data_IF_147366291119
#
_entry.id   IF_147366291119
#
_cell.length_a   1.000
_cell.length_b   1.000
_cell.length_c   1.000
_cell.angle_alpha   90.00
_cell.angle_beta   90.00
_cell.angle_gamma   90.00
#
_symmetry.space_group_name_H-M   'P 1'
#
loop_
_entity.id
_entity.type
_entity.pdbx_description
1 polymer ?
#
# COMPACT_ATOMS: atom_id res chain seq x y z
N UNK A 1 18.93 0.85 -9.18
CA UNK A 1 18.15 0.34 -7.87
C UNK A 1 17.29 1.70 -7.33
N UNK A 2 16.20 1.64 -6.43
CA UNK A 2 15.38 3.15 -5.40
C UNK A 2 15.89 2.09 -4.47
N UNK A 3 16.23 3.02 -3.50
CA UNK A 3 16.85 2.31 -1.61
C UNK A 3 15.95 3.16 -0.75
N UNK A 4 14.32 2.79 -0.40
CA UNK A 4 13.42 2.96 0.26
C UNK A 4 13.85 2.85 2.25
N UNK A 5 13.88 3.91 2.84
CA UNK A 5 14.37 4.32 4.17
C UNK A 5 14.03 4.90 4.90
N UNK A 6 13.97 4.82 6.31
CA UNK A 6 12.76 5.74 7.30
C UNK A 6 14.03 7.11 6.88
N UNK A 7 15.09 7.28 5.92
CA UNK A 7 15.71 8.45 5.89
C UNK A 7 15.47 8.80 4.69
N UNK A 8 14.03 8.38 4.04
CA UNK A 8 13.77 9.16 2.81
C UNK A 8 14.65 7.65 1.52
N UNK A 9 14.14 8.49 0.10
CA UNK A 9 14.26 7.67 -0.97
C UNK A 9 15.90 7.81 -1.49
N UNK A 10 16.70 7.19 -1.50
CA UNK A 10 18.19 6.95 -1.98
C UNK A 10 18.21 5.86 -3.24
N UNK A 11 19.07 7.04 -4.56
CA UNK A 11 18.74 6.50 -5.91
C UNK A 11 20.42 5.77 -5.79
N UNK A 12 20.62 4.66 -5.60
CA UNK A 12 22.19 3.47 -5.07
C UNK A 12 22.52 3.06 -6.81
N UNK A 13 21.52 3.09 -7.87
CA UNK A 13 22.59 2.38 -8.69
C UNK A 13 22.00 3.34 -10.28
N UNK A 14 22.50 3.99 -10.97
CA UNK A 14 21.75 4.27 -12.50
C UNK A 14 22.36 3.55 -13.67
N UNK A 15 21.65 2.85 -14.75
CA UNK A 15 22.32 2.22 -15.83
C UNK A 15 22.44 2.89 -16.87
N UNK A 16 22.96 4.36 -16.31
CA UNK A 16 22.88 5.25 -18.20
C UNK A 16 21.66 5.52 -18.86
N UNK A 17 20.68 4.44 -18.72
CA UNK A 17 19.52 5.18 -19.00
C UNK A 17 18.75 6.21 -18.16
N UNK A 18 18.62 7.33 -18.75
CA UNK A 18 18.32 8.84 -18.06
C UNK A 18 16.84 8.22 -17.98
N UNK A 19 16.34 7.56 -17.85
CA UNK A 19 14.38 7.91 -17.27
C UNK A 19 14.26 9.14 -16.26
N UNK A 20 13.69 9.66 -16.68
CA UNK A 20 13.71 11.14 -16.00
C UNK A 20 12.67 10.45 -14.66
N UNK A 21 13.12 10.00 -13.70
CA UNK A 21 12.58 10.32 -12.91
C UNK A 21 11.89 11.46 -11.60
N UNK A 22 10.89 11.03 -10.98
CA UNK A 22 10.69 12.46 -9.97
C UNK A 22 10.31 11.50 -8.69
N UNK A 23 10.99 12.42 -7.50
CA UNK A 23 10.54 11.92 -5.86
C UNK A 23 9.71 13.30 -5.55
N UNK A 24 8.36 12.61 -5.33
CA UNK A 24 7.58 13.89 -4.47
C UNK A 24 6.75 13.18 -3.37
N UNK A 25 6.00 14.06 -2.25
CA UNK A 25 5.31 14.05 -1.50
C UNK A 25 3.73 14.20 -1.71
N UNK A 26 2.78 12.70 -1.95
CA UNK A 26 1.63 13.47 -2.33
C UNK A 26 0.74 12.93 -1.03
N UNK A 27 -0.52 13.46 -0.08
CA UNK A 27 -0.99 13.20 0.87
C UNK A 27 0.28 12.65 2.23
N UNK A 28 -0.26 11.49 2.28
CA UNK A 28 0.55 10.73 3.33
C UNK A 28 2.02 10.27 2.97
N UNK A 29 1.72 10.37 1.49
CA UNK A 29 2.72 9.15 0.85
C UNK A 29 4.16 9.76 0.17
N UNK A 30 4.83 9.01 -0.11
CA UNK A 30 6.30 9.12 -0.81
C UNK A 30 5.98 8.44 -2.54
N UNK A 31 6.10 9.44 -3.30
CA UNK A 31 5.51 9.03 -4.84
C UNK A 31 6.98 8.79 -5.44
N UNK A 32 7.41 7.88 -5.74
CA UNK A 32 8.70 7.60 -7.49
C UNK A 32 8.41 7.24 -8.56
N UNK A 33 7.83 8.48 -9.53
CA UNK A 33 7.50 8.25 -10.48
C UNK A 33 8.42 8.09 -11.58
N UNK A 34 8.44 7.16 -12.13
CA UNK A 34 9.26 6.79 -13.59
C UNK A 34 8.37 7.25 -14.73
N UNK A 35 8.75 8.18 -15.29
CA UNK A 35 7.38 9.23 -15.84
C UNK A 35 6.93 7.91 -17.54
N UNK A 36 5.78 7.99 -17.22
CA UNK A 36 4.96 7.20 -18.26
C UNK A 36 5.35 5.61 -18.55
N UNK A 37 6.11 5.60 -17.64
CA UNK A 37 6.51 3.81 -17.09
C UNK A 37 5.74 3.24 -15.70
N UNK A 38 5.89 3.65 -15.08
CA UNK A 38 5.57 3.24 -13.22
C UNK A 38 5.65 4.02 -12.29
N UNK A 39 4.56 3.86 -11.21
CA UNK A 39 5.05 4.60 -10.03
C UNK A 39 4.89 4.19 -8.49
N UNK A 40 6.24 3.71 -7.78
CA UNK A 40 5.88 3.80 -6.74
C UNK A 40 5.37 4.44 -5.47
N UNK A 41 4.92 3.77 -4.71
CA UNK A 41 3.83 4.93 -3.81
C UNK A 41 4.09 4.07 -2.73
N UNK A 42 4.34 5.04 -1.74
CA UNK A 42 4.94 4.34 -0.20
C UNK A 42 4.30 5.45 0.62
N UNK A 43 3.86 4.35 1.83
CA UNK A 43 3.47 5.53 2.92
C UNK A 43 4.62 5.71 3.75
N UNK A 44 5.72 5.64 3.08
CA UNK A 44 6.87 5.76 4.26
C UNK A 44 6.83 5.11 5.64
N UNK A 45 6.17 3.71 5.53
CA UNK A 45 5.96 2.65 6.77
C UNK A 45 5.99 1.44 6.29
N UNK A 46 5.12 0.84 5.85
CA UNK A 46 4.90 -1.02 5.15
C UNK A 46 4.58 -0.92 4.57
N UNK A 47 3.91 -0.27 3.40
CA UNK A 47 3.05 -0.45 2.44
C UNK A 47 3.40 0.53 1.27
N UNK A 48 3.83 -0.55 0.50
CA UNK A 48 4.26 -0.34 -1.43
C UNK A 48 3.44 -0.33 -2.25
N UNK A 49 2.90 0.44 -2.81
CA UNK A 49 1.81 -0.11 -3.96
C UNK A 49 3.20 0.37 -5.59
N UNK A 50 2.60 -0.74 -6.47
CA UNK A 50 3.39 -0.36 -7.51
C UNK A 50 2.59 -0.40 -8.41
N UNK A 51 2.27 0.62 -9.10
CA UNK A 51 1.62 0.97 -10.60
C UNK A 51 2.11 0.99 -11.90
N UNK A 52 1.96 -0.22 -12.58
CA UNK A 52 2.67 -0.02 -14.11
C UNK A 52 1.99 0.19 -15.00
N UNK A 53 2.82 0.59 -16.57
CA UNK A 53 1.74 1.07 -17.32
C UNK A 53 1.14 -0.37 -18.07
N UNK A 54 -0.02 -0.09 -18.76
CA UNK A 54 -0.42 -1.37 -19.23
C UNK A 54 0.15 -2.38 -20.52
N UNK A 55 1.43 -1.52 -21.22
CA UNK A 55 2.88 -1.87 -21.64
C UNK A 55 3.26 -3.35 -21.25
N UNK A 56 3.25 -3.19 -19.71
CA UNK A 56 4.85 -4.13 -19.30
C UNK A 56 3.51 -5.58 -19.23
N UNK A 57 2.11 -5.43 -19.32
CA UNK A 57 1.42 -6.58 -18.67
C UNK A 57 1.96 -8.04 -19.83
N UNK A 58 2.21 -8.48 -19.22
CA UNK A 58 2.68 -10.25 -19.00
C UNK A 58 4.71 -9.85 -19.71
N UNK A 59 4.93 -9.27 -19.25
CA UNK A 59 6.48 -8.58 -19.15
C UNK A 59 7.31 -8.66 -18.47
N UNK A 60 6.38 -8.85 -17.21
CA UNK A 60 7.28 -8.77 -16.05
C UNK A 60 7.08 -9.97 -15.06
N UNK A 61 7.54 -10.46 -13.51
CA UNK A 61 7.66 -11.56 -12.72
C UNK A 61 7.97 -11.03 -11.78
N UNK A 62 8.15 -11.80 -11.00
CA UNK A 62 8.41 -11.54 -9.34
C UNK A 62 7.14 -11.82 -8.30
N UNK A 63 7.04 -11.54 -6.99
CA UNK A 63 6.34 -11.50 -5.93
C UNK A 63 4.66 -10.68 -6.65
N UNK A 64 4.74 -9.87 -7.28
CA UNK A 64 3.65 -9.33 -7.84
C UNK A 64 3.11 -10.14 -8.71
N UNK A 65 3.52 -11.59 -9.31
CA UNK A 65 2.86 -12.16 -10.16
C UNK A 65 3.59 -11.19 -11.70
N UNK A 66 2.91 -12.06 -12.69
CA UNK A 66 3.62 -11.63 -14.06
C UNK A 66 2.51 -10.81 -14.90
N UNK A 67 1.47 -9.99 -14.23
CA UNK A 67 0.69 -8.78 -14.90
C UNK A 67 -0.07 -9.25 -16.23
N UNK A 68 -0.56 -10.47 -16.39
CA UNK A 68 -1.02 -10.99 -17.46
C UNK A 68 -2.55 -10.90 -17.55
N UNK A 69 -3.74 -10.27 -16.18
CA UNK A 69 -4.84 -10.26 -15.78
C UNK A 69 -5.33 -11.62 -16.22
N UNK A 70 -4.49 -12.88 -15.31
CA UNK A 70 -5.19 -13.78 -15.02
C UNK A 70 -4.21 -14.68 -13.44
N UNK A 71 -5.24 -14.03 -12.65
CA UNK A 71 -4.45 -14.60 -11.13
C UNK A 71 -3.84 -16.02 -10.48
N UNK A 72 -4.87 -16.46 -11.65
CA UNK A 72 -4.59 -18.19 -11.39
C UNK A 72 -3.25 -18.65 -11.58
N UNK A 73 -2.53 -17.83 -12.79
CA UNK A 73 -1.31 -18.50 -12.70
C UNK A 73 0.00 -17.50 -11.96
N UNK A 74 -0.53 -16.70 -11.03
CA UNK A 74 0.59 -15.49 -10.76
C UNK A 74 1.44 -15.98 -9.96
N UNK A 75 1.41 -17.13 -8.94
CA UNK A 75 2.36 -18.05 -8.43
C UNK A 75 3.64 -18.52 -9.65
N UNK A 76 4.11 -17.70 -10.27
CA UNK A 76 5.19 -18.61 -11.26
C UNK A 76 6.77 -18.21 -10.63
N UNK A 77 7.54 -19.49 -10.16
CA UNK A 77 8.69 -19.04 -9.63
C UNK A 77 9.92 -18.89 -10.57
N UNK A 78 10.91 -18.26 -10.63
CA UNK A 78 12.29 -17.72 -10.87
C UNK A 78 12.27 -18.45 -12.50
N UNK A 79 12.22 -20.31 -12.33
CA UNK A 79 12.24 -20.82 -12.99
C UNK A 79 11.20 -21.03 -14.35
N UNK A 80 10.34 -20.26 -14.27
CA UNK A 80 9.00 -20.31 -14.93
C UNK A 80 8.00 -21.81 -14.58
N UNK A 81 8.03 -22.43 -13.69
CA UNK A 81 7.34 -23.32 -13.02
C UNK A 81 6.14 -22.46 -12.31
N UNK A 82 4.90 -23.07 -12.59
CA UNK A 82 3.62 -22.45 -11.51
C UNK A 82 3.25 -23.19 -10.53
N UNK A 83 3.10 -23.01 -9.29
CA UNK A 83 3.17 -23.85 -7.92
C UNK A 83 1.48 -23.27 -7.21
N UNK A 84 1.37 -24.08 -6.84
CA UNK A 84 0.27 -23.63 -5.87
C UNK A 84 0.37 -23.19 -4.35
N UNK A 85 1.55 -22.89 -3.62
CA UNK A 85 1.93 -23.08 -2.53
C UNK A 85 2.54 -21.78 -2.28
N UNK A 86 2.16 -20.56 -1.88
CA UNK A 86 2.08 -19.32 -1.93
C UNK A 86 3.75 -19.23 -0.92
N UNK A 87 3.95 -20.29 -0.23
CA UNK A 87 5.84 -20.50 0.70
C UNK A 87 6.44 -21.09 -0.52
N UNK A 88 6.19 -22.05 -1.63
CA UNK A 88 7.05 -22.21 -2.10
C UNK A 88 7.52 -21.47 -3.12
N UNK A 89 6.32 -20.52 -3.69
CA UNK A 89 6.47 -19.38 -4.65
C UNK A 89 7.43 -17.78 -4.09
N UNK A 90 7.10 -17.99 -2.87
CA UNK A 90 7.62 -16.70 -2.43
C UNK A 90 9.17 -16.91 -2.05
N UNK A 91 9.67 -18.15 -1.65
CA UNK A 91 10.65 -18.34 -1.18
C UNK A 91 11.67 -18.68 -2.78
N UNK A 92 11.12 -18.83 -3.70
CA UNK A 92 11.82 -18.85 -5.07
C UNK A 92 12.20 -17.45 -5.50
N UNK A 93 11.98 -16.63 -4.82
CA UNK A 93 12.23 -15.47 -5.12
C UNK A 93 13.21 -14.55 -4.19
N UNK A 94 13.84 -15.54 -3.58
CA UNK A 94 14.76 -14.85 -2.00
C UNK A 94 15.86 -14.72 -3.11
N UNK A 95 16.89 -13.52 -2.82
CA UNK A 95 18.13 -12.93 -3.68
C UNK A 95 19.01 -12.94 -2.84
N UNK A 96 19.35 -13.43 -1.35
CA UNK A 96 20.20 -14.26 -0.70
C UNK A 96 19.85 -14.86 -0.81
N UNK A 97 20.67 -16.27 -1.05
CA UNK A 97 20.90 -17.62 -0.57
C UNK A 97 20.99 -18.03 0.75
N UNK A 98 21.45 -17.24 1.57
CA UNK A 98 21.61 -17.26 3.04
C UNK A 98 20.51 -17.04 3.94
N UNK A 99 19.58 -16.25 3.25
CA UNK A 99 18.11 -16.17 3.63
C UNK A 99 17.32 -17.99 4.34
N UNK A 100 17.42 -17.97 5.37
CA UNK A 100 17.08 -18.91 5.68
C UNK A 100 15.40 -18.88 5.66
N UNK A 101 14.79 -20.02 5.81
CA UNK A 101 13.58 -19.62 5.49
C UNK A 101 12.68 -19.81 7.28
N UNK A 102 12.72 -18.92 7.55
CA UNK A 102 11.57 -18.57 8.89
C UNK A 102 10.65 -19.01 8.93
N UNK A 103 10.52 -20.16 9.07
CA UNK A 103 9.29 -20.83 9.47
C UNK A 103 8.83 -19.73 10.63
N UNK A 104 7.87 -18.76 10.41
CA UNK A 104 7.09 -18.18 11.27
C UNK A 104 6.42 -19.41 12.08
N UNK A 105 6.57 -19.52 13.33
CA UNK A 105 5.94 -20.99 14.33
C UNK A 105 4.48 -20.17 14.52
N UNK A 106 3.51 -21.26 14.24
CA UNK A 106 2.38 -21.02 14.44
C UNK A 106 2.23 -19.89 15.21
N UNK A 107 1.40 -18.71 15.15
CA UNK A 107 1.39 -17.84 16.40
C UNK A 107 0.96 -18.61 17.71
N UNK A 108 1.71 -19.18 18.83
CA UNK A 108 0.71 -19.73 19.95
C UNK A 108 -0.21 -18.93 19.80
N UNK A 109 -1.71 -19.84 20.05
CA UNK A 109 -2.83 -19.06 19.69
C UNK A 109 -3.39 -18.59 20.95
N UNK A 110 -2.72 -16.61 20.87
CA UNK A 110 -3.18 -16.29 21.97
C UNK A 110 -4.71 -15.69 21.57
N UNK A 111 -5.72 -16.71 22.01
CA UNK A 111 -6.80 -16.23 21.43
C UNK A 111 -7.25 -14.79 22.53
N UNK A 112 -6.75 -13.99 23.03
CA UNK A 112 -6.70 -12.32 23.32
C UNK A 112 -6.47 -11.72 22.55
N UNK A 113 -5.30 -11.77 22.09
CA UNK A 113 -4.52 -11.20 20.51
C UNK A 113 -5.55 -11.00 19.40
N UNK A 114 -6.10 -12.72 19.13
CA UNK A 114 -6.75 -12.71 18.32
C UNK A 114 -8.03 -12.26 18.65
N UNK A 115 -9.05 -12.11 19.62
CA UNK A 115 -9.92 -11.42 19.61
C UNK A 115 -10.26 -9.55 19.16
N UNK A 116 -8.84 -9.17 20.01
CA UNK A 116 -8.98 -7.92 20.49
C UNK A 116 -8.75 -7.55 18.63
N UNK A 117 -7.43 -8.50 17.92
CA UNK A 117 -7.75 -7.85 16.26
C UNK A 117 -8.90 -7.87 15.72
N UNK A 118 -9.82 -9.44 15.70
CA UNK A 118 -10.67 -9.03 15.05
C UNK A 118 -12.19 -7.99 15.57
N UNK A 119 -11.76 -7.61 16.69
CA UNK A 119 -13.04 -6.66 17.04
C UNK A 119 -12.36 -5.46 16.49
N UNK A 120 -11.21 -4.97 16.21
CA UNK A 120 -10.70 -3.81 15.67
C UNK A 120 -11.15 -3.61 13.74
N UNK A 121 -10.60 -4.87 13.79
CA UNK A 121 -10.41 -5.19 11.75
C UNK A 121 -11.68 -5.24 11.27
N UNK A 122 -13.32 -4.77 12.28
CA UNK A 122 -14.79 -5.13 11.80
C UNK A 122 -15.01 -4.02 11.37
N UNK A 123 -13.83 -3.15 11.94
CA UNK A 123 -13.90 -1.50 10.52
C UNK A 123 -14.40 -1.69 9.31
N UNK A 124 -13.56 -2.78 8.97
CA UNK A 124 -13.70 -3.30 7.12
C UNK A 124 -14.78 -3.89 6.80
N UNK A 125 -15.99 -4.49 7.74
CA UNK A 125 -16.90 -5.15 7.15
C UNK A 125 -17.58 -3.79 8.09
N UNK A 126 -17.97 -3.02 8.60
CA UNK A 126 -18.70 -2.04 9.11
C UNK A 126 -19.72 -1.45 8.29
N UNK A 127 -20.28 -0.54 8.41
CA UNK A 127 -20.98 0.62 7.82
C UNK A 127 -20.52 1.48 7.41
N UNK A 128 -19.40 1.99 7.38
CA UNK A 128 -18.32 3.28 7.46
C UNK A 128 -17.89 2.37 5.82
N UNK A 129 -17.84 1.29 5.79
CA UNK A 129 -16.76 0.82 4.05
C UNK A 129 -18.56 -0.11 3.58
N UNK A 130 -19.88 0.41 4.06
CA UNK A 130 -20.56 -0.51 3.47
C UNK A 130 -20.64 -0.35 1.95
N UNK A 131 -20.54 0.92 1.28
CA UNK A 131 -20.62 1.32 -0.54
C UNK A 131 -19.50 0.45 -1.09
N UNK A 132 -18.21 0.76 -0.36
CA UNK A 132 -16.90 -0.25 -1.03
C UNK A 132 -16.98 -1.43 -0.74
N UNK A 133 -17.60 -2.44 0.29
CA UNK A 133 -18.16 -4.35 0.02
C UNK A 133 -18.68 -4.23 -1.01
N UNK A 134 -19.84 -3.42 -1.60
CA UNK A 134 -20.59 -3.58 -2.57
C UNK A 134 -19.73 -3.74 -4.07
N UNK A 135 -18.51 -3.01 -3.72
CA UNK A 135 -17.71 -2.42 -4.96
C UNK A 135 -16.16 -3.63 -5.32
N UNK A 136 -15.94 -4.37 -4.02
CA UNK A 136 -14.54 -5.00 -3.29
C UNK A 136 -14.61 -6.08 -2.64
N UNK A 137 -13.86 -6.87 -3.07
CA UNK A 137 -14.48 -8.09 -1.65
C UNK A 137 -13.23 -7.76 -0.33
N UNK A 138 -13.88 -7.41 0.79
CA UNK A 138 -13.19 -7.37 1.98
C UNK A 138 -12.36 -8.37 2.55
N UNK A 139 -12.92 -9.64 1.96
CA UNK A 139 -12.66 -10.78 3.27
C UNK A 139 -10.92 -10.67 3.11
N UNK A 140 -10.13 -10.84 2.00
CA UNK A 140 -8.75 -10.38 1.85
C UNK A 140 -8.11 -10.07 2.77
N UNK A 141 -9.09 -8.47 3.03
CA UNK A 141 -7.71 -7.46 3.81
C UNK A 141 -9.01 -7.34 5.15
N UNK A 142 -9.63 -8.01 5.17
CA UNK A 142 -9.92 -8.62 6.88
C UNK A 142 -9.25 -9.41 7.68
N UNK A 143 -8.76 -10.07 6.64
CA UNK A 143 -7.77 -11.43 6.95
C UNK A 143 -6.39 -10.65 7.50
N UNK A 144 -6.03 -10.42 6.13
CA UNK A 144 -4.70 -9.57 6.46
C UNK A 144 -4.60 -8.53 7.63
N UNK A 145 -5.84 -7.70 7.77
CA UNK A 145 -5.84 -6.83 8.87
C UNK A 145 -5.51 -7.75 10.36
N UNK A 146 -6.45 -9.11 10.60
CA UNK A 146 -6.34 -9.38 11.75
C UNK A 146 -5.25 -10.31 11.62
N UNK A 147 -4.66 -10.52 10.89
CA UNK A 147 -2.98 -11.29 10.88
C UNK A 147 -2.03 -9.84 11.41
N UNK A 148 -1.60 -9.05 10.76
CA UNK A 148 -1.14 -7.97 11.16
C UNK A 148 -1.15 -7.23 12.78
N UNK A 149 -2.44 -7.08 12.86
CA UNK A 149 -2.63 -6.51 13.87
C UNK A 149 -2.21 -7.74 15.06
N UNK A 150 -2.83 -9.02 15.24
CA UNK A 150 -2.17 -9.60 16.03
C UNK A 150 -0.74 -9.55 16.79
N UNK A 151 0.64 -8.81 16.06
CA UNK A 151 1.60 -8.84 17.01
C UNK A 151 1.46 -7.21 17.90
N UNK A 152 0.35 -6.62 17.80
CA UNK A 152 0.49 -5.23 18.37
C UNK A 152 0.08 -5.64 19.86
N UNK A 153 0.45 -4.76 20.92
CA UNK A 153 0.30 -4.86 22.11
C UNK A 153 -0.69 -3.78 22.25
N UNK A 154 -0.66 -2.69 21.29
CA UNK A 154 -2.33 -1.82 21.47
C UNK A 154 -2.47 -1.53 20.29
N UNK A 155 -3.85 -1.73 20.14
CA UNK A 155 -4.22 -1.38 18.56
C UNK A 155 -4.24 0.57 18.08
N UNK A 156 -4.11 1.14 19.41
CA UNK A 156 -4.30 2.74 19.29
C UNK A 156 -2.94 3.08 18.55
N UNK A 157 -2.09 2.40 19.08
CA UNK A 157 -0.41 2.54 18.30
C UNK A 157 0.15 1.55 17.53
N UNK A 158 -0.99 1.11 16.86
CA UNK A 158 -0.62 -0.07 15.92
C UNK A 158 -0.61 0.07 14.52
N UNK A 159 0.72 0.73 14.21
CA UNK A 159 0.78 1.20 12.90
C UNK A 159 0.72 0.10 11.57
N UNK A 160 0.43 -1.20 11.74
CA UNK A 160 0.23 -2.26 11.19
C UNK A 160 -1.19 -1.94 10.66
N UNK A 161 -2.21 -2.06 11.49
CA UNK A 161 -3.81 -1.82 12.21
C UNK A 161 -4.37 -0.45 10.81
N UNK A 162 -3.82 0.56 10.99
CA UNK A 162 -3.83 2.12 9.92
C UNK A 162 -3.54 1.47 8.82
N UNK A 163 -1.91 0.60 8.66
CA UNK A 163 -1.88 0.60 7.27
C UNK A 163 -3.11 -0.56 6.33
N UNK A 164 -3.23 -1.54 6.78
CA UNK A 164 -4.12 -2.83 6.49
C UNK A 164 -5.51 -2.22 6.46
N UNK A 165 -5.93 -0.77 6.99
CA UNK A 165 -7.22 -0.53 6.98
C UNK A 165 -7.06 0.35 5.33
N UNK A 166 -6.14 1.62 5.84
CA UNK A 166 -5.92 2.20 4.25
C UNK A 166 -5.49 1.67 3.20
N UNK A 167 -4.99 0.19 3.08
CA UNK A 167 -5.03 -0.60 2.15
C UNK A 167 -6.08 -0.75 1.28
N UNK A 168 -7.32 -0.99 2.34
CA UNK A 168 -8.33 -1.62 1.96
C UNK A 168 -9.52 0.01 1.44
N UNK A 169 -9.07 1.24 2.01
CA UNK A 169 -9.20 2.02 1.69
C UNK A 169 -9.24 2.84 0.20
N UNK A 170 -7.67 2.30 0.15
CA UNK A 170 -7.08 2.94 -1.15
C UNK A 170 -8.05 1.91 -2.45
N UNK A 171 -8.37 1.10 -1.96
CA UNK A 171 -8.88 0.01 -3.50
C UNK A 171 -10.54 0.20 -3.41
N UNK A 172 -10.97 0.89 -2.68
CA UNK A 172 -12.11 1.49 -2.41
C UNK A 172 -12.18 2.45 -3.42
N UNK A 173 -10.94 3.72 -3.25
CA UNK A 173 -10.90 5.03 -4.09
C UNK A 173 -10.64 4.92 -5.69
N UNK A 174 -10.15 3.37 -5.99
CA UNK A 174 -9.31 2.77 -7.16
C UNK A 174 -10.92 2.42 -7.70
N UNK A 175 -12.10 2.17 -7.41
CA UNK A 175 -13.27 2.16 -7.54
C UNK A 175 -14.27 3.13 -7.29
N UNK A 176 -13.72 4.46 -7.52
CA UNK A 176 -14.46 5.52 -7.17
C UNK A 176 -15.31 5.72 -6.06
N UNK A 177 -15.03 5.24 -4.96
CA UNK A 177 -15.75 5.25 -3.80
C UNK A 177 -15.11 5.97 -2.84
N UNK A 178 -15.51 6.83 -1.82
CA UNK A 178 -14.59 7.27 -1.22
C UNK A 178 -14.66 7.04 0.16
N UNK A 179 -14.10 6.70 1.19
CA UNK A 179 -14.70 6.18 2.34
C UNK A 179 -13.93 7.14 3.57
N UNK A 180 -14.28 7.82 4.57
CA UNK A 180 -14.00 8.70 5.51
C UNK A 180 -14.28 7.89 6.83
N UNK A 181 -12.69 6.92 6.73
CA UNK A 181 -12.54 6.31 7.97
C UNK A 181 -12.02 6.62 9.25
N UNK A 182 -11.06 7.57 9.40
CA UNK A 182 -10.18 7.82 10.08
C UNK A 182 -10.96 8.66 11.00
N UNK A 183 -10.44 8.81 12.59
CA UNK A 183 -11.19 9.64 13.31
C UNK A 183 -9.83 10.57 14.51
N UNK A 184 -10.32 11.42 15.17
CA UNK A 184 -9.28 12.00 15.92
C UNK A 184 -9.29 10.42 17.12
N UNK A 185 -9.61 9.58 17.01
CA UNK A 185 -9.35 8.34 18.17
C UNK A 185 -9.00 7.32 17.42
N UNK A 186 -9.01 7.25 16.05
CA UNK A 186 -8.97 6.06 15.30
C UNK A 186 -7.72 6.79 13.84
N UNK A 187 -6.75 5.76 14.15
CA UNK A 187 -5.52 6.49 13.09
C UNK A 187 -5.46 7.69 12.48
N UNK A 188 -5.68 8.80 13.46
CA UNK A 188 -5.96 10.08 13.53
C UNK A 188 -4.48 10.70 12.33
N UNK A 189 -4.73 11.62 11.36
CA UNK A 189 -4.02 12.42 10.83
C UNK A 189 -3.63 13.67 10.90
N UNK A 190 -2.93 14.55 11.74
CA UNK A 190 -2.55 16.07 12.03
C UNK A 190 -1.77 17.08 10.77
N UNK A 191 -2.87 17.48 9.92
CA UNK A 191 -2.11 18.22 8.72
C UNK A 191 -1.89 19.82 9.70
N UNK A 192 -2.49 20.02 10.56
CA UNK A 192 -2.63 21.98 11.28
C UNK A 192 -1.12 21.74 11.63
N UNK A 193 0.15 21.38 11.74
CA UNK A 193 1.25 21.28 11.78
C UNK A 193 1.38 21.92 11.04
N UNK A 194 1.40 21.90 9.39
CA UNK A 194 1.50 23.01 8.58
C UNK A 194 0.74 24.05 8.38
N UNK A 195 -0.79 24.23 8.89
CA UNK A 195 -0.65 25.51 8.89
C UNK A 195 0.03 26.82 9.65
N UNK A 196 0.27 28.19 9.52
CA UNK A 196 0.51 29.00 9.96
C UNK A 196 -0.22 29.21 11.25
N UNK A 197 -0.01 30.29 11.91
CA UNK A 197 -0.75 30.69 12.93
C UNK A 197 -1.77 31.75 12.45
N UNK A 198 -3.07 31.20 12.71
CA UNK A 198 -4.03 31.48 12.05
C UNK A 198 -5.04 31.36 10.50
N UNK A 199 -4.30 30.62 9.79
CA UNK A 199 -4.62 30.06 8.65
C UNK A 199 -4.92 28.62 9.06
N UNK A 200 -5.56 28.24 7.74
CA UNK A 200 -6.31 26.71 7.65
C UNK A 200 -6.47 26.10 6.39
N UNK A 201 -5.07 26.59 5.67
CA UNK A 201 -4.67 25.31 4.19
C UNK A 201 -4.69 24.27 3.72
N UNK A 202 -4.23 23.63 4.62
CA UNK A 202 -3.89 22.27 5.31
C UNK A 202 -4.81 21.85 5.84
N UNK A 203 -5.69 20.69 5.02
CA UNK A 203 -6.52 20.09 5.63
C UNK A 203 -6.66 18.39 5.28
N UNK A 204 -7.19 17.31 6.33
CA UNK A 204 -6.95 15.68 5.56
C UNK A 204 -7.81 15.76 4.92
N UNK A 205 -7.79 14.95 3.96
CA UNK A 205 -8.90 14.48 2.78
C UNK A 205 -8.65 12.76 2.52
N UNK A 206 -10.04 12.59 3.30
CA UNK A 206 -9.79 11.25 2.60
C UNK A 206 -9.71 10.24 1.30
N UNK A 207 -10.12 11.34 0.03
CA UNK A 207 -9.71 10.83 -1.20
C UNK A 207 -9.79 12.47 -1.74
N UNK A 208 -8.64 12.66 -1.98
CA UNK A 208 -8.50 14.36 -2.90
C UNK A 208 -9.05 14.21 -4.58
N UNK A 209 -9.52 15.51 -4.60
CA UNK A 209 -9.92 15.86 -5.98
C UNK A 209 -9.24 15.10 -6.91
N UNK A 210 -9.75 15.03 -7.78
CA UNK A 210 -9.02 14.09 -8.73
C UNK A 210 -7.94 15.27 -9.78
N UNK A 211 -7.58 16.43 -9.21
CA UNK A 211 -7.02 16.99 -9.51
C UNK A 211 -6.31 18.14 -8.51
N UNK A 212 -5.28 18.32 -7.86
CA UNK A 212 -4.59 19.54 -7.61
C UNK A 212 -3.82 20.11 -8.25
N UNK A 213 -3.77 21.08 -9.12
CA UNK A 213 -2.99 21.97 -9.42
C UNK A 213 -1.83 22.64 -8.19
N UNK A 214 -0.14 21.71 -9.00
CA UNK A 214 0.77 22.27 -8.57
C UNK A 214 2.05 22.74 -10.04
N UNK A 215 3.10 23.85 -8.84
CA UNK A 215 3.80 23.95 -9.94
C UNK A 215 4.66 22.60 -10.96
N UNK A 216 4.78 21.96 -10.41
CA UNK A 216 5.18 19.95 -10.95
C UNK A 216 3.83 19.44 -12.30
N UNK A 217 2.87 19.42 -11.88
CA UNK A 217 1.49 18.97 -12.71
C UNK A 217 0.41 20.41 -12.69
N UNK A 218 1.21 21.95 -13.44
CA UNK A 218 0.33 22.74 -13.52
C UNK A 218 -1.14 22.36 -14.61
N UNK A 219 -0.94 21.33 -15.34
CA UNK A 219 -2.29 21.24 -15.93
C UNK A 219 -2.71 20.04 -15.85
N UNK A 220 -2.82 19.19 -14.64
CA UNK A 220 -3.67 17.88 -14.17
C UNK A 220 -3.85 16.77 -15.10
N UNK A 221 -2.34 16.65 -15.18
CA UNK A 221 -2.35 15.28 -16.22
C UNK A 221 -2.99 13.75 -14.70
N UNK A 222 -3.49 13.25 -15.91
CA UNK A 222 -3.72 11.63 -15.04
C UNK A 222 -2.83 10.76 -14.22
N UNK A 223 -1.63 11.43 -14.14
CA UNK A 223 -0.39 10.58 -14.05
C UNK A 223 -0.56 10.65 -12.61
N UNK A 224 -0.90 11.14 -11.47
CA UNK A 224 -0.93 11.49 -10.18
C UNK A 224 -2.01 10.36 -10.01
N UNK A 225 -1.14 9.25 -8.85
CA UNK A 225 -2.09 8.51 -8.41
C UNK A 225 -3.23 9.37 -6.97
N UNK A 226 -4.35 8.94 -7.09
CA UNK A 226 -5.73 9.70 -6.14
C UNK A 226 -5.11 8.62 -4.89
N UNK A 227 -4.11 9.59 -3.53
CA UNK A 227 -3.86 9.09 -2.33
C UNK A 227 -4.27 9.76 -1.43
N UNK A 228 -4.58 9.33 -0.25
CA UNK A 228 -5.05 9.90 0.97
C UNK A 228 -4.10 10.83 1.53
N UNK A 229 -4.26 11.70 1.75
CA UNK A 229 -3.50 13.19 3.05
C UNK A 229 -4.14 14.08 3.22
#
# INVERSE_FOLDING_TARGET
MIHLSEDGVKVVESNGTDSQYQIYTAGIHIITEVKGLLNLIWDNKTSLMVQLHPKFKGKVCGLCGNFDDNANNDFVKHNGEVVTDPKDFGNSWNVDPKCQENMMEPCEINSQRRARAERHCRIINSEVFVECNAAVDSGPYYDACVRDTYTCDSVVNCDRFCTAVAAYAAECRKKAVCVKWRTPDLCHVCCDKYNSLGECDWHYESCEEPCIQTCRNPSCSDQIPLVEG
#
